data_IF_662890295527
#
_entry.id   IF_662890295527
#
_cell.length_a   1.000
_cell.length_b   1.000
_cell.length_c   1.000
_cell.angle_alpha   90.00
_cell.angle_beta   90.00
_cell.angle_gamma   90.00
#
_symmetry.space_group_name_H-M   'P 1'
#
loop_
_entity.id
_entity.type
_entity.pdbx_description
1 polymer ?
#
# COMPACT_ATOMS: atom_id res chain seq x y z
N UNK A 1 -32.38 -9.18 -4.45
CA UNK A 1 -30.96 -8.54 -4.33
C UNK A 1 -30.78 -7.76 -5.40
N UNK A 2 -30.78 -6.34 -5.32
CA UNK A 2 -30.40 -5.54 -6.34
C UNK A 2 -29.40 -5.43 -7.48
N UNK A 3 -29.78 -5.28 -8.49
CA UNK A 3 -28.56 -5.20 -9.40
C UNK A 3 -27.66 -4.27 -9.15
N UNK A 4 -26.03 -3.90 -9.12
CA UNK A 4 -25.61 -3.52 -8.99
C UNK A 4 -25.44 -2.49 -10.25
N UNK A 5 -25.77 -1.55 -10.62
CA UNK A 5 -25.99 -0.67 -11.71
C UNK A 5 -24.81 0.35 -11.90
N UNK A 6 -24.26 0.26 -10.72
CA UNK A 6 -23.10 1.24 -10.80
C UNK A 6 -21.57 0.33 -11.21
N UNK A 7 -21.07 0.62 -12.53
CA UNK A 7 -20.27 0.12 -13.32
C UNK A 7 -18.70 -0.04 -11.98
N UNK A 8 -18.73 1.34 -11.64
CA UNK A 8 -17.06 1.16 -10.50
C UNK A 8 -17.11 0.40 -9.10
N UNK A 9 -18.31 0.39 -8.54
CA UNK A 9 -18.68 -0.41 -7.88
C UNK A 9 -18.69 -2.30 -8.06
N UNK A 10 -19.22 -2.66 -9.20
CA UNK A 10 -18.91 -3.86 -9.51
C UNK A 10 -17.72 -4.02 -10.07
N UNK A 11 -17.30 -3.59 -10.46
CA UNK A 11 -15.44 -3.45 -10.86
C UNK A 11 -15.03 -3.74 -10.00
N UNK A 12 -14.95 -3.22 -8.83
CA UNK A 12 -13.81 -2.91 -7.13
C UNK A 12 -14.90 -4.39 -6.32
N UNK A 13 -15.65 -4.82 -6.67
CA UNK A 13 -16.47 -6.43 -5.85
C UNK A 13 -15.67 -7.41 -7.45
N UNK A 14 -15.68 -7.45 -8.25
CA UNK A 14 -15.20 -8.43 -9.45
C UNK A 14 -13.44 -8.27 -8.79
N UNK A 15 -12.88 -7.42 -8.75
CA UNK A 15 -11.63 -7.56 -8.41
C UNK A 15 -11.30 -7.92 -6.80
N UNK A 16 -12.05 -7.75 -5.64
CA UNK A 16 -11.66 -8.76 -4.46
C UNK A 16 -12.47 -9.70 -4.84
N UNK A 17 -13.34 -10.47 -5.41
CA UNK A 17 -13.64 -11.81 -5.54
C UNK A 17 -12.38 -12.43 -6.59
N UNK A 18 -12.02 -11.88 -7.36
CA UNK A 18 -10.73 -12.73 -8.33
C UNK A 18 -9.57 -12.59 -7.08
N UNK A 19 -9.28 -11.59 -6.24
CA UNK A 19 -8.44 -11.75 -5.21
C UNK A 19 -8.15 -12.62 -4.36
N UNK A 20 -9.57 -12.93 -3.78
CA UNK A 20 -10.16 -13.51 -2.69
C UNK A 20 -10.22 -15.26 -3.45
N UNK A 21 -10.33 -15.30 -4.35
CA UNK A 21 -10.62 -16.68 -4.74
C UNK A 21 -9.53 -17.11 -5.73
N UNK A 22 -8.94 -16.61 -6.04
CA UNK A 22 -7.60 -16.47 -7.15
C UNK A 22 -7.71 -16.48 -8.48
N UNK A 23 -9.16 -17.25 -8.85
CA UNK A 23 -9.75 -16.97 -9.96
C UNK A 23 -11.34 -16.72 -9.85
N UNK A 24 -11.44 -16.86 -11.17
CA UNK A 24 -13.22 -16.53 -11.31
C UNK A 24 -13.09 -16.89 -13.26
N UNK A 25 -14.74 -17.32 -12.99
CA UNK A 25 -15.30 -17.42 -14.12
C UNK A 25 -16.46 -16.19 -14.78
N UNK A 26 -16.58 -15.95 -15.82
CA UNK A 26 -17.30 -15.03 -16.40
C UNK A 26 -18.86 -15.38 -16.42
N UNK A 27 -19.51 -17.08 -16.56
CA UNK A 27 -20.75 -17.11 -16.09
C UNK A 27 -20.79 -17.18 -14.44
N UNK A 28 -19.93 -17.39 -13.84
CA UNK A 28 -20.33 -16.91 -12.25
C UNK A 28 -20.37 -16.03 -11.96
N UNK A 29 -19.53 -14.78 -12.19
CA UNK A 29 -19.45 -13.04 -11.87
C UNK A 29 -20.75 -12.72 -12.82
N UNK A 30 -21.36 -13.31 -13.90
CA UNK A 30 -22.67 -12.93 -14.35
C UNK A 30 -24.11 -12.81 -13.62
N UNK A 31 -23.75 -14.01 -13.15
CA UNK A 31 -25.01 -14.63 -12.12
C UNK A 31 -25.18 -14.11 -10.97
N UNK A 32 -23.17 -13.76 -10.43
CA UNK A 32 -23.71 -13.08 -9.06
C UNK A 32 -24.23 -11.43 -8.96
N UNK A 33 -23.75 -10.99 -10.56
CA UNK A 33 -24.08 -9.63 -10.39
C UNK A 33 -25.13 -9.00 -11.38
N UNK A 34 -25.98 -10.62 -11.61
CA UNK A 34 -27.11 -9.85 -12.33
C UNK A 34 -26.95 -9.16 -13.85
N UNK A 35 -25.94 -9.13 -14.34
CA UNK A 35 -25.75 -8.55 -15.80
C UNK A 35 -25.27 -9.53 -16.64
N UNK A 36 -25.16 -9.30 -18.19
CA UNK A 36 -24.89 -9.90 -19.31
C UNK A 36 -23.32 -10.31 -19.01
N UNK A 37 -22.96 -11.87 -19.79
CA UNK A 37 -21.66 -12.68 -20.05
C UNK A 37 -20.92 -11.11 -20.43
N UNK A 38 -21.63 -10.35 -21.62
CA UNK A 38 -20.83 -9.06 -22.60
C UNK A 38 -20.16 -8.14 -21.38
N UNK A 39 -21.17 -7.95 -20.65
CA UNK A 39 -21.09 -7.06 -19.58
C UNK A 39 -19.54 -7.58 -18.27
N UNK A 40 -19.79 -8.51 -18.55
CA UNK A 40 -18.67 -8.92 -17.48
C UNK A 40 -17.25 -8.86 -17.93
N UNK A 41 -17.85 -9.07 -19.19
CA UNK A 41 -16.36 -9.46 -20.42
C UNK A 41 -15.69 -7.98 -20.62
N UNK A 42 -16.49 -7.21 -20.39
CA UNK A 42 -16.22 -5.39 -20.64
C UNK A 42 -15.29 -5.46 -19.48
N UNK A 43 -15.54 -5.16 -18.24
CA UNK A 43 -15.43 -5.14 -16.97
C UNK A 43 -14.27 -6.20 -16.51
N UNK A 44 -13.56 -7.54 -17.22
CA UNK A 44 -12.29 -8.13 -17.04
C UNK A 44 -11.68 -7.66 -17.78
N UNK A 45 -11.84 -6.96 -18.84
CA UNK A 45 -10.88 -6.52 -19.90
C UNK A 45 -9.95 -5.33 -19.33
N UNK A 46 -11.21 -4.20 -19.10
CA UNK A 46 -10.93 -2.78 -18.12
C UNK A 46 -10.16 -3.01 -16.89
N UNK A 47 -10.39 -4.28 -16.02
CA UNK A 47 -9.52 -4.49 -15.30
C UNK A 47 -8.18 -5.19 -15.44
N UNK A 48 -8.22 -6.01 -16.47
CA UNK A 48 -7.14 -6.78 -17.39
C UNK A 48 -5.66 -5.56 -17.59
N UNK A 49 -6.83 -4.86 -18.29
CA UNK A 49 -6.07 -3.66 -18.94
C UNK A 49 -5.51 -2.75 -18.07
N UNK A 50 -5.66 -2.49 -16.83
CA UNK A 50 -5.35 -1.62 -15.73
C UNK A 50 -4.33 -3.33 -14.92
N UNK A 51 -3.84 -3.80 -14.95
CA UNK A 51 -3.17 -4.92 -14.61
C UNK A 51 -3.46 -5.58 -12.90
N UNK A 52 -4.92 -5.13 -13.08
CA UNK A 52 -5.92 -5.71 -11.95
C UNK A 52 -5.51 -7.61 -11.52
N UNK A 53 -5.53 -8.00 -12.83
CA UNK A 53 -5.91 -9.23 -13.18
C UNK A 53 -5.57 -10.15 -14.36
N UNK A 54 -4.95 -11.34 -14.55
CA UNK A 54 -4.92 -11.71 -16.07
C UNK A 54 -5.55 -12.35 -16.74
N UNK A 55 -6.62 -12.36 -18.08
CA UNK A 55 -7.84 -12.88 -18.40
C UNK A 55 -7.07 -14.66 -18.32
N UNK A 56 -8.21 -15.23 -18.61
CA UNK A 56 -7.85 -16.57 -18.50
C UNK A 56 -9.14 -17.25 -19.59
N UNK A 57 -9.03 -18.21 -20.58
CA UNK A 57 -9.97 -19.23 -21.00
C UNK A 57 -11.31 -19.01 -20.31
N UNK A 58 -12.48 -18.06 -20.36
CA UNK A 58 -13.33 -18.16 -19.94
C UNK A 58 -13.67 -17.58 -18.57
N UNK A 59 -12.08 -16.68 -18.16
CA UNK A 59 -12.44 -16.03 -16.90
C UNK A 59 -11.40 -15.07 -16.88
N UNK A 60 -10.60 -14.52 -15.73
CA UNK A 60 -10.15 -14.13 -15.05
C UNK A 60 -9.28 -14.81 -13.71
N UNK A 61 -7.95 -14.39 -13.87
CA UNK A 61 -6.84 -14.51 -12.91
C UNK A 61 -6.57 -13.66 -11.68
N UNK A 62 -6.03 -13.94 -10.59
CA UNK A 62 -5.08 -12.76 -10.25
C UNK A 62 -3.75 -12.94 -10.71
N UNK A 63 -3.38 -11.26 -11.03
CA UNK A 63 -2.49 -10.93 -11.51
C UNK A 63 -1.76 -11.72 -10.41
N UNK A 64 -1.42 -11.87 -9.20
CA UNK A 64 -1.08 -12.20 -8.28
C UNK A 64 -0.42 -14.07 -8.33
N UNK A 65 -1.13 -14.80 -8.97
CA UNK A 65 -1.41 -16.16 -8.68
C UNK A 65 -0.33 -16.86 -10.10
N UNK A 66 -0.13 -15.62 -10.78
CA UNK A 66 0.55 -16.30 -12.68
C UNK A 66 1.91 -15.78 -12.12
N UNK A 67 2.50 -14.67 -11.26
CA UNK A 67 3.90 -14.40 -10.82
C UNK A 67 4.74 -14.65 -10.38
N UNK A 68 4.30 -15.15 -9.06
CA UNK A 68 4.96 -15.81 -7.93
C UNK A 68 5.09 -14.74 -7.54
N UNK A 69 5.65 -14.30 -6.00
CA UNK A 69 6.43 -13.67 -5.41
C UNK A 69 7.03 -12.40 -5.79
N UNK A 70 7.48 -12.45 -6.96
CA UNK A 70 8.49 -11.74 -7.85
C UNK A 70 7.38 -10.68 -8.29
N UNK A 71 6.41 -10.74 -8.86
CA UNK A 71 5.93 -10.27 -9.86
C UNK A 71 5.14 -8.81 -9.19
N UNK A 72 5.89 -7.78 -8.96
CA UNK A 72 5.02 -6.38 -8.49
C UNK A 72 3.92 -5.81 -8.95
N UNK A 73 2.47 -5.81 -8.58
CA UNK A 73 1.09 -5.14 -8.90
C UNK A 73 1.45 -3.98 -9.17
N UNK A 74 0.46 -3.28 -10.30
CA UNK A 74 0.65 -1.99 -10.81
C UNK A 74 0.01 -1.29 -9.60
N UNK A 75 0.20 0.44 -9.24
CA UNK A 75 -0.52 1.36 -8.70
C UNK A 75 -1.71 1.31 -8.92
N UNK A 76 -2.33 1.40 -10.32
CA UNK A 76 -3.93 0.70 -10.00
C UNK A 76 -4.23 -0.17 -9.30
N UNK A 77 -3.75 -1.28 -9.66
CA UNK A 77 -4.41 -2.74 -8.51
C UNK A 77 -4.21 -2.22 -7.33
N UNK A 78 -2.87 -2.10 -7.16
CA UNK A 78 -2.73 -1.42 -5.48
C UNK A 78 -3.71 -0.78 -4.93
N UNK A 79 -4.37 0.48 -5.62
CA UNK A 79 -5.58 1.44 -5.16
C UNK A 79 -6.84 0.76 -5.04
N UNK A 80 -7.14 -0.31 -5.56
CA UNK A 80 -8.12 -0.21 -5.23
C UNK A 80 -8.50 -2.12 -4.56
N UNK A 81 -7.50 -2.48 -4.33
CA UNK A 81 -7.46 -4.13 -3.88
C UNK A 81 -7.38 -2.82 -1.97
N UNK A 82 -7.93 -3.91 -1.14
CA UNK A 82 -7.83 -3.78 0.22
C UNK A 82 -7.95 -2.22 0.87
N UNK A 83 -8.87 -1.32 -0.17
CA UNK A 83 -9.11 0.00 -0.18
C UNK A 83 -10.02 0.51 1.34
N UNK A 84 -10.63 -0.21 1.62
CA UNK A 84 -11.49 0.43 3.25
C UNK A 84 -10.38 -0.13 4.20
N UNK A 85 -9.80 -1.11 4.22
CA UNK A 85 -8.56 -1.59 5.02
C UNK A 85 -7.45 -0.73 5.13
N UNK A 86 -7.03 0.08 3.74
CA UNK A 86 -5.90 0.97 3.71
C UNK A 86 -6.47 2.57 4.49
N UNK A 87 -7.86 2.58 4.58
CA UNK A 87 -8.65 3.86 5.06
C UNK A 87 -8.81 3.55 6.23
N UNK A 88 -9.10 2.86 6.91
CA UNK A 88 -9.14 2.09 8.53
C UNK A 88 -7.01 2.56 9.12
N UNK A 89 -6.68 1.84 8.50
CA UNK A 89 -5.10 1.81 8.82
C UNK A 89 -4.32 3.57 8.77
N UNK A 90 -4.81 4.04 7.60
CA UNK A 90 -4.52 5.09 7.39
C UNK A 90 -4.95 6.02 8.34
N UNK A 91 -6.44 6.07 8.66
CA UNK A 91 -6.68 6.98 9.82
C UNK A 91 -6.25 6.81 11.42
N UNK A 92 -5.71 5.17 11.59
CA UNK A 92 -4.99 4.58 12.78
C UNK A 92 -3.92 5.59 12.56
N UNK A 93 -3.18 5.27 11.80
CA UNK A 93 -1.66 6.46 11.58
C UNK A 93 -1.63 7.16 11.84
N UNK A 94 -3.02 8.53 11.30
CA UNK A 94 -2.78 9.54 11.38
C UNK A 94 -3.59 10.65 12.74
N UNK A 95 -3.67 9.33 13.65
CA UNK A 95 -3.93 9.55 15.14
C UNK A 95 -2.74 9.56 16.22
N UNK A 96 -1.33 9.19 15.53
CA UNK A 96 -0.14 9.27 16.20
C UNK A 96 0.59 10.60 16.07
N UNK A 97 0.39 11.42 14.63
CA UNK A 97 0.69 12.56 14.38
C UNK A 97 0.45 13.90 15.32
N UNK A 98 0.88 14.40 16.08
CA UNK A 98 0.58 15.90 16.79
C UNK A 98 1.65 16.50 15.74
N UNK A 99 0.87 17.94 16.51
CA UNK A 99 1.20 19.19 16.03
C UNK A 99 2.63 19.68 16.33
N UNK A 100 3.68 20.06 15.21
CA UNK A 100 4.99 20.38 15.46
C UNK A 100 5.63 19.05 15.18
N UNK A 101 5.21 17.99 14.67
CA UNK A 101 5.97 16.77 14.06
C UNK A 101 6.83 16.56 12.76
N UNK A 102 7.80 16.09 12.74
CA UNK A 102 8.40 15.98 11.33
C UNK A 102 8.00 14.75 10.81
N UNK A 103 7.57 14.36 9.77
CA UNK A 103 6.94 12.65 9.18
C UNK A 103 7.59 12.26 8.14
N UNK A 104 7.82 11.35 7.92
CA UNK A 104 8.28 10.93 6.31
C UNK A 104 7.06 9.82 6.08
N UNK A 105 6.29 10.02 5.05
CA UNK A 105 5.43 9.54 4.21
C UNK A 105 6.00 8.41 2.93
N UNK A 106 6.14 7.22 3.14
CA UNK A 106 6.62 6.57 1.76
C UNK A 106 5.50 6.13 0.75
N UNK A 107 6.01 5.95 -0.17
CA UNK A 107 5.40 6.05 -1.55
C UNK A 107 4.52 4.47 -0.98
N UNK A 108 3.09 4.49 -1.79
CA UNK A 108 1.90 3.81 -2.00
C UNK A 108 0.49 4.17 -1.20
N UNK A 109 -0.11 2.99 -1.44
CA UNK A 109 -1.77 3.01 -1.64
C UNK A 109 -2.23 3.46 -0.17
N UNK A 110 -1.34 3.20 0.86
CA UNK A 110 -1.83 3.16 2.12
C UNK A 110 -1.23 4.63 2.75
N UNK A 111 -0.02 4.65 1.98
CA UNK A 111 0.69 6.34 2.39
C UNK A 111 -0.48 7.19 1.93
N UNK A 112 -1.24 7.13 0.83
CA UNK A 112 -2.09 8.25 0.59
C UNK A 112 -3.43 8.62 1.10
N UNK A 113 -3.83 7.20 2.14
CA UNK A 113 -4.82 6.99 2.93
C UNK A 113 -4.87 7.84 3.89
N UNK A 114 -3.42 7.45 4.91
CA UNK A 114 -2.46 8.31 5.85
C UNK A 114 -2.69 9.66 5.36
N UNK A 115 -2.00 10.27 4.09
CA UNK A 115 -2.13 11.95 4.20
C UNK A 115 -3.67 12.36 3.98
N UNK A 116 -4.78 11.32 3.53
CA UNK A 116 -5.63 12.05 2.91
C UNK A 116 -6.61 12.53 4.93
N UNK A 117 -6.04 11.09 5.41
CA UNK A 117 -7.01 11.00 7.05
C UNK A 117 -6.10 12.36 7.99
N UNK A 118 -5.03 12.64 7.68
CA UNK A 118 -4.29 13.66 8.13
C UNK A 118 -5.04 14.93 8.46
N UNK A 119 -5.17 15.08 9.94
CA UNK A 119 -5.96 16.84 10.30
C UNK A 119 -4.61 17.69 9.52
N UNK A 120 -5.50 19.03 9.21
CA UNK A 120 -4.81 20.21 8.91
C UNK A 120 -4.01 20.76 9.91
N UNK A 121 -2.76 20.43 10.49
CA UNK A 121 -2.37 21.26 11.51
C UNK A 121 -1.11 21.34 11.26
N UNK A 122 -0.61 22.00 12.19
CA UNK A 122 1.04 22.87 11.63
C UNK A 122 2.62 21.15 11.94
N UNK A 123 2.33 20.45 10.62
CA UNK A 123 3.56 19.74 10.38
C UNK A 123 4.16 19.71 9.49
N UNK A 124 5.42 19.05 9.52
CA UNK A 124 6.21 18.87 8.30
C UNK A 124 6.19 17.63 7.60
N UNK A 125 5.22 17.53 6.08
CA UNK A 125 5.07 15.99 5.80
C UNK A 125 7.04 15.99 4.60
N UNK A 126 7.75 14.78 4.27
CA UNK A 126 8.82 14.68 3.78
C UNK A 126 7.98 13.24 3.08
N UNK A 127 7.76 13.89 1.64
CA UNK A 127 7.46 12.32 0.81
C UNK A 127 8.11 12.17 -0.96
N UNK A 128 8.48 11.12 -1.05
CA UNK A 128 8.71 10.54 -2.90
C UNK A 128 7.33 10.49 -3.61
N UNK A 129 6.19 10.27 -3.09
CA UNK A 129 4.96 10.21 -3.52
C UNK A 129 4.23 11.26 -4.23
N UNK A 130 3.78 11.00 -5.32
CA UNK A 130 3.13 11.89 -5.88
C UNK A 130 1.31 12.13 -5.25
N UNK A 131 0.97 10.88 -5.33
CA UNK A 131 -0.11 10.57 -4.57
C UNK A 131 0.19 11.20 -3.14
N UNK A 132 0.93 10.39 -2.22
CA UNK A 132 0.64 11.81 -0.92
C UNK A 132 0.53 12.86 -1.37
N UNK A 133 1.72 13.76 -2.16
CA UNK A 133 1.65 15.12 -2.45
C UNK A 133 0.51 15.79 -2.75
N UNK A 134 -0.35 14.95 -3.59
CA UNK A 134 -1.66 15.46 -4.07
C UNK A 134 -2.91 15.78 -3.01
N UNK A 135 -2.65 14.39 -2.06
CA UNK A 135 -3.79 14.28 -1.05
C UNK A 135 -3.12 15.87 0.13
N UNK A 136 -2.36 15.92 -0.30
CA UNK A 136 -1.95 17.00 0.95
C UNK A 136 -1.63 18.61 0.73
N UNK A 137 -1.90 18.70 -0.97
CA UNK A 137 -1.63 20.13 -1.34
C UNK A 137 -2.67 21.19 -0.86
N UNK A 138 -3.91 20.74 -0.48
CA UNK A 138 -4.87 21.48 -0.32
C UNK A 138 -5.35 22.05 1.06
N UNK A 139 -3.86 20.92 2.38
CA UNK A 139 -3.70 21.61 3.71
C UNK A 139 -2.51 22.22 3.62
N UNK A 140 -3.05 23.45 4.02
CA UNK A 140 -2.70 24.68 4.35
C UNK A 140 -1.70 24.28 5.36
N UNK A 141 -1.68 24.02 6.48
CA UNK A 141 -0.87 24.03 7.56
C UNK A 141 -0.03 22.84 7.61
N UNK A 142 0.02 22.36 6.75
CA UNK A 142 0.91 21.58 6.36
C UNK A 142 1.81 21.56 5.61
N UNK A 143 3.52 21.75 5.76
CA UNK A 143 4.35 22.04 4.87
C UNK A 143 4.71 20.56 4.19
N UNK A 144 5.36 20.81 3.20
CA UNK A 144 5.32 19.63 2.43
C UNK A 144 7.04 19.53 1.79
N UNK A 145 7.68 18.29 2.32
CA UNK A 145 9.07 18.62 1.56
C UNK A 145 8.81 17.53 0.54
N UNK A 146 9.27 17.82 -0.58
CA UNK A 146 8.95 16.65 -1.86
C UNK A 146 10.12 15.96 -1.78
N UNK A 147 10.93 14.94 -1.70
CA UNK A 147 11.53 14.77 -2.41
C UNK A 147 11.65 13.97 -3.70
N UNK A 148 12.30 15.00 -4.92
CA UNK A 148 12.53 14.51 -6.10
C UNK A 148 13.00 13.92 -6.58
N UNK A 149 13.56 13.93 -8.38
CA UNK A 149 14.27 12.47 -8.57
C UNK A 149 13.90 12.09 -9.61
N UNK A 150 13.79 10.71 -10.17
CA UNK A 150 13.26 10.37 -11.10
C UNK A 150 12.06 9.71 -11.08
N UNK A 151 10.92 10.01 -11.89
CA UNK A 151 9.41 9.36 -11.86
C UNK A 151 9.54 8.01 -12.26
N UNK A 152 9.13 7.05 -11.12
CA UNK A 152 8.88 5.58 -11.86
C UNK A 152 7.30 5.87 -12.01
N UNK A 153 6.74 5.49 -13.13
CA UNK A 153 5.84 5.55 -13.50
C UNK A 153 4.64 4.67 -13.09
N UNK A 154 5.28 3.31 -12.33
CA UNK A 154 4.30 2.08 -12.29
C UNK A 154 4.02 2.62 -11.15
N UNK A 155 4.15 3.05 -9.64
CA UNK A 155 4.05 3.61 -8.77
C UNK A 155 3.86 5.03 -8.46
N UNK A 156 4.17 5.83 -9.41
CA UNK A 156 4.12 7.54 -9.15
C UNK A 156 4.88 7.90 -8.12
N UNK A 157 5.82 6.95 -8.22
CA UNK A 157 6.72 7.89 -6.96
C UNK A 157 8.37 8.32 -7.71
N UNK A 158 8.84 8.81 -6.98
CA UNK A 158 10.40 9.55 -7.38
C UNK A 158 11.54 8.49 -6.69
N UNK A 159 12.84 8.71 -7.24
CA UNK A 159 13.34 7.71 -6.57
C UNK A 159 15.03 8.41 -7.57
N UNK A 160 16.03 7.53 -7.14
CA UNK A 160 17.66 7.73 -7.84
C UNK A 160 18.16 8.73 -6.94
N UNK A 161 19.63 8.70 -7.42
CA UNK A 161 20.43 9.34 -6.62
C UNK A 161 20.09 10.80 -5.37
N UNK A 162 19.45 12.19 -6.27
CA UNK A 162 19.09 13.04 -6.06
C UNK A 162 17.92 13.01 -5.02
N UNK A 163 16.71 11.48 -5.06
CA UNK A 163 16.21 11.33 -3.98
C UNK A 163 16.68 11.27 -2.66
N UNK A 164 17.67 10.70 -3.15
CA UNK A 164 18.46 10.04 -1.67
C UNK A 164 19.74 11.25 -0.86
N UNK A 165 19.83 12.10 -2.15
CA UNK A 165 20.67 13.22 -1.28
C UNK A 165 19.66 14.38 -0.52
N UNK A 166 18.61 14.30 -1.25
CA UNK A 166 17.44 15.55 -0.67
C UNK A 166 17.60 14.93 1.25
N UNK A 167 17.37 13.56 1.14
CA UNK A 167 17.07 13.37 2.72
C UNK A 167 17.95 13.21 3.21
N UNK A 168 19.26 12.97 2.96
CA UNK A 168 21.14 13.29 3.62
C UNK A 168 20.80 14.42 4.55
N UNK A 169 20.77 14.46 5.47
CA UNK A 169 20.80 15.41 6.77
C UNK A 169 19.50 15.76 7.74
N UNK A 170 18.35 14.94 6.58
CA UNK A 170 16.82 15.50 7.38
C UNK A 170 17.17 14.46 8.40
N UNK A 171 16.42 14.91 9.57
CA UNK A 171 16.00 14.15 10.84
C UNK A 171 14.74 14.38 11.27
N UNK A 172 13.60 13.13 11.14
CA UNK A 172 12.62 13.03 11.33
C UNK A 172 11.97 12.29 12.62
N UNK A 173 11.00 12.86 13.37
CA UNK A 173 10.18 12.37 14.31
C UNK A 173 9.64 10.57 13.72
N UNK A 174 8.96 10.47 13.14
CA UNK A 174 8.74 9.48 12.46
C UNK A 174 8.72 8.84 10.74
N UNK A 175 8.81 7.47 10.68
CA UNK A 175 8.73 7.07 9.35
C UNK A 175 7.24 6.70 9.38
N UNK A 176 6.46 6.40 8.62
CA UNK A 176 5.24 5.78 8.33
C UNK A 176 5.76 4.68 6.82
N UNK A 177 6.47 3.61 6.80
CA UNK A 177 6.55 2.51 6.11
C UNK A 177 5.97 1.93 5.30
N UNK A 178 5.84 2.02 3.73
CA UNK A 178 4.37 1.10 3.01
C UNK A 178 5.47 -0.06 2.88
N UNK A 179 4.69 -1.28 2.73
CA UNK A 179 5.10 -2.60 2.60
C UNK A 179 4.17 -3.55 1.79
N UNK A 180 5.31 -3.85 1.12
CA UNK A 180 4.81 -5.00 -0.01
C UNK A 180 5.41 -6.47 0.16
N UNK A 181 6.26 -7.04 1.09
CA UNK A 181 6.26 -8.12 2.04
C UNK A 181 6.86 -7.78 3.27
N UNK A 182 5.84 -8.36 4.68
CA UNK A 182 6.36 -8.67 5.66
C UNK A 182 6.28 -10.01 5.75
N UNK A 183 7.73 -10.73 6.39
CA UNK A 183 8.03 -11.79 6.92
C UNK A 183 8.89 -11.57 8.45
N UNK A 184 8.31 -12.54 9.68
CA UNK A 184 8.95 -12.44 10.34
C UNK A 184 10.25 -12.99 10.60
N UNK A 185 10.79 -14.05 9.66
CA UNK A 185 12.47 -13.84 9.75
C UNK A 185 13.14 -13.50 8.47
N UNK A 186 12.61 -12.87 7.21
CA UNK A 186 12.92 -12.51 6.29
C UNK A 186 13.17 -10.73 6.44
N UNK A 187 11.85 -10.10 7.35
CA UNK A 187 11.58 -8.63 7.59
C UNK A 187 10.82 -8.00 6.47
N UNK A 188 11.03 -6.90 6.57
CA UNK A 188 10.04 -5.80 5.69
C UNK A 188 11.03 -6.09 3.84
N UNK A 189 9.87 -6.13 2.99
CA UNK A 189 10.62 -6.22 2.02
C UNK A 189 9.78 -5.46 0.62
N UNK A 190 10.67 -5.35 -0.28
CA UNK A 190 10.24 -4.54 -1.72
C UNK A 190 10.92 -5.40 -3.14
N UNK A 191 9.84 -5.00 -3.86
CA UNK A 191 10.03 -5.40 -4.98
C UNK A 191 11.03 -4.71 -6.46
N UNK A 192 11.69 -3.33 -5.92
CA UNK A 192 12.49 -2.82 -6.55
C UNK A 192 13.75 -2.17 -5.52
N UNK A 193 15.15 -2.24 -6.16
CA UNK A 193 16.08 -2.56 -5.22
C UNK A 193 16.12 -0.71 -5.33
N UNK A 194 15.65 0.56 -6.03
CA UNK A 194 15.68 2.01 -5.30
C UNK A 194 15.15 2.41 -4.83
N UNK A 195 13.88 1.79 -4.65
CA UNK A 195 12.76 1.89 -3.41
C UNK A 195 13.56 1.36 -2.19
N UNK A 196 13.90 0.32 -2.18
CA UNK A 196 14.78 -0.60 -0.93
C UNK A 196 16.03 0.28 -0.12
N UNK A 197 16.53 0.94 -1.63
CA UNK A 197 17.57 1.94 -1.35
C UNK A 197 16.86 3.37 -0.13
N UNK A 198 16.21 3.82 -1.12
CA UNK A 198 15.37 4.79 -0.55
C UNK A 198 14.84 4.85 0.82
N UNK A 199 13.85 4.06 0.91
CA UNK A 199 13.57 2.91 2.65
C UNK A 199 14.42 3.00 3.46
N UNK A 200 15.60 2.08 3.11
CA UNK A 200 16.50 2.15 4.34
C UNK A 200 17.17 3.70 4.87
N UNK A 201 17.15 4.63 3.70
CA UNK A 201 17.89 6.18 4.34
C UNK A 201 16.41 6.84 5.09
N UNK A 202 15.68 6.54 4.67
CA UNK A 202 14.05 7.14 5.48
C UNK A 202 14.56 6.42 6.66
N UNK A 203 14.26 5.25 7.22
CA UNK A 203 14.58 4.31 8.21
C UNK A 203 15.87 4.90 9.29
N UNK A 204 16.83 5.08 8.08
CA UNK A 204 18.14 5.56 9.24
C UNK A 204 17.91 6.90 9.70
N UNK A 205 17.00 7.96 9.25
CA UNK A 205 16.65 9.44 9.44
C UNK A 205 15.46 9.62 10.06
N UNK A 206 14.48 8.48 10.79
CA UNK A 206 13.50 8.52 11.53
C UNK A 206 13.79 8.22 12.81
N UNK A 207 13.50 8.79 14.04
CA UNK A 207 13.32 8.77 15.21
C UNK A 207 12.42 6.99 15.70
N UNK A 208 11.43 7.03 15.13
CA UNK A 208 10.59 5.98 15.09
C UNK A 208 9.69 5.82 13.87
N UNK A 209 9.98 3.85 13.59
CA UNK A 209 9.80 3.42 12.37
C UNK A 209 8.47 2.37 12.39
N UNK A 210 7.28 2.89 11.75
CA UNK A 210 5.96 2.87 12.42
C UNK A 210 5.31 1.94 10.38
N UNK A 211 5.40 0.56 10.25
CA UNK A 211 4.68 -0.11 9.10
C UNK A 211 3.49 0.00 9.10
N UNK A 212 2.67 0.56 7.92
CA UNK A 212 1.62 0.71 7.71
C UNK A 212 1.17 -0.02 6.42
N UNK A 213 0.36 -1.27 6.39
CA UNK A 213 0.16 -2.47 5.53
C UNK A 213 -1.12 -3.36 6.04
N UNK A 214 -1.86 -3.77 4.80
CA UNK A 214 -2.77 -4.71 5.28
C UNK A 214 -2.43 -5.99 5.38
N UNK A 215 -3.51 -6.88 6.22
CA UNK A 215 -2.80 -8.87 6.41
C UNK A 215 -2.71 -9.79 5.24
N UNK A 216 -3.25 -8.82 3.77
CA UNK A 216 -2.72 -9.71 2.78
C UNK A 216 -1.00 -9.61 2.41
N UNK A 217 -0.04 -8.96 3.43
CA UNK A 217 1.12 -8.99 2.62
C UNK A 217 1.85 -9.61 4.15
N UNK A 218 1.52 -10.63 5.05
CA UNK A 218 1.81 -11.33 5.65
C UNK A 218 2.10 -12.53 4.86
N UNK A 219 3.82 -13.40 5.79
CA UNK A 219 4.11 -14.32 4.96
C UNK A 219 4.70 -13.85 3.34
N UNK A 220 4.75 -12.90 2.99
CA UNK A 220 5.21 -12.03 1.56
C UNK A 220 6.39 -11.89 2.04
N UNK A 221 7.56 -12.28 0.80
CA UNK A 221 8.95 -12.22 0.55
C UNK A 221 8.97 -11.80 -0.66
N UNK A 222 9.35 -10.23 -0.87
CA UNK A 222 10.22 -9.63 -1.94
C UNK A 222 11.28 -9.88 -2.02
N UNK A 223 12.37 -9.61 -2.87
CA UNK A 223 13.79 -9.14 -3.49
C UNK A 223 14.42 -9.01 -2.76
N UNK A 224 14.47 -7.56 -2.84
CA UNK A 224 15.02 -6.39 -1.77
C UNK A 224 14.68 -5.99 -0.05
N UNK A 225 15.84 -6.15 0.60
CA UNK A 225 14.82 -6.08 1.97
C UNK A 225 15.32 -4.99 2.46
N UNK A 226 14.17 -3.92 3.26
CA UNK A 226 14.52 -2.98 3.46
C UNK A 226 14.93 -2.97 4.88
N UNK A 227 14.38 -3.51 5.86
CA UNK A 227 14.47 -3.72 7.43
C UNK A 227 14.50 -5.09 8.42
N UNK A 228 15.06 -5.68 9.06
CA UNK A 228 14.63 -6.74 9.79
C UNK A 228 13.26 -6.67 10.92
N UNK A 229 13.18 -6.94 11.45
CA UNK A 229 11.63 -6.79 12.09
C UNK A 229 12.25 -6.20 12.99
N UNK A 230 13.49 -6.42 13.83
CA UNK A 230 13.71 -5.94 15.22
C UNK A 230 14.21 -4.49 15.08
N UNK A 231 14.06 -4.26 13.39
CA UNK A 231 14.16 -2.57 13.13
C UNK A 231 13.07 -1.93 13.34
N UNK A 232 11.79 -2.55 13.36
CA UNK A 232 10.81 -1.65 13.35
C UNK A 232 9.48 -1.12 15.58
N UNK A 233 9.70 -0.03 14.95
CA UNK A 233 8.78 0.34 16.42
C UNK A 233 7.50 -0.10 16.27
N UNK A 234 6.25 0.21 15.26
CA UNK A 234 4.95 -0.07 15.72
C UNK A 234 4.51 -0.58 14.19
N UNK A 235 3.31 -1.64 14.21
CA UNK A 235 2.98 -2.21 13.36
C UNK A 235 1.22 -1.70 12.93
N UNK A 236 1.12 -1.33 12.19
CA UNK A 236 -0.14 -1.10 11.99
C UNK A 236 -1.33 -1.31 10.91
N UNK A 237 -2.45 -2.07 11.16
CA UNK A 237 -2.64 -3.38 9.99
C UNK A 237 -4.15 -3.52 10.46
N UNK A 238 -4.84 -4.11 9.40
CA UNK A 238 -5.88 -4.66 9.70
C UNK A 238 -6.45 -5.78 11.05
N UNK A 239 -7.53 -5.94 10.66
CA UNK A 239 -8.02 -7.14 12.51
C UNK A 239 -7.96 -8.11 11.89
N UNK A 240 -7.38 -8.26 10.60
CA UNK A 240 -7.28 -9.90 10.06
C UNK A 240 -6.24 -10.19 10.31
N UNK A 241 -5.24 -9.26 10.69
CA UNK A 241 -3.75 -9.85 10.78
C UNK A 241 -3.74 -10.85 11.75
N UNK A 242 -2.95 -12.38 10.89
CA UNK A 242 -2.99 -13.92 11.94
C UNK A 242 -1.97 -13.81 12.88
N UNK A 243 -2.94 -14.43 13.85
CA UNK A 243 -2.22 -14.95 15.16
C UNK A 243 -0.84 -14.67 15.43
N UNK A 244 0.10 -15.17 14.24
CA UNK A 244 1.34 -15.59 14.37
C UNK A 244 1.60 -14.20 14.59
N UNK A 245 1.24 -12.91 14.03
CA UNK A 245 1.92 -11.69 13.78
C UNK A 245 1.60 -11.22 15.08
N UNK A 246 0.26 -11.03 16.26
CA UNK A 246 -0.02 -10.91 17.32
C UNK A 246 0.82 -11.19 18.38
N UNK A 247 1.21 -12.55 18.71
CA UNK A 247 2.15 -13.25 19.40
C UNK A 247 3.40 -12.36 19.36
N UNK A 248 4.32 -12.33 17.79
CA UNK A 248 5.60 -12.34 17.52
C UNK A 248 5.23 -10.22 17.77
N UNK A 249 4.28 -9.76 17.84
CA UNK A 249 4.61 -8.20 18.27
C UNK A 249 5.10 -8.67 19.83
N UNK A 250 4.54 -9.22 20.65
CA UNK A 250 4.87 -9.14 22.05
C UNK A 250 6.30 -9.89 22.44
N UNK A 251 6.80 -11.25 21.70
CA UNK A 251 7.92 -11.50 21.68
C UNK A 251 9.26 -10.78 21.17
N UNK A 252 9.09 -10.15 19.72
CA UNK A 252 10.13 -9.15 19.17
C UNK A 252 9.97 -7.44 19.41
N UNK A 253 9.11 -7.55 20.47
CA UNK A 253 8.67 -5.81 20.86
C UNK A 253 8.76 -4.93 20.01
N UNK A 254 7.64 -5.08 19.03
CA UNK A 254 7.03 -3.90 18.48
C UNK A 254 5.50 -3.72 18.83
N UNK A 255 5.37 -2.45 18.61
CA UNK A 255 4.44 -2.02 18.81
C UNK A 255 3.18 -2.38 17.91
N UNK A 256 2.03 -3.25 18.41
CA UNK A 256 0.69 -3.68 17.37
C UNK A 256 -0.57 -3.06 17.48
N UNK A 257 -1.01 -1.95 16.46
CA UNK A 257 -2.20 -1.26 16.27
C UNK A 257 -2.76 -2.02 15.27
N UNK A 258 -4.26 -2.34 15.47
CA UNK A 258 -5.18 -2.68 15.04
C UNK A 258 -6.70 -1.45 14.33
N UNK A 259 -6.85 -1.43 13.20
CA UNK A 259 -7.68 -0.72 12.58
C UNK A 259 -8.71 -1.11 11.80
#
# INVERSE_FOLDING_TARGET
>A
MTATRDTSQRRLQISELVHKQGSVQVASLARHFGVSLQTVRKDLRYLAARGVMTRAYGGAIDSNAIGGALAEPTYEAKRVVHLDDKRRIGRRAAELVEAGNTIVIDSGTTGIQLAEALPNIGITVVTNDFGVLSALVSKQAIDIVMLGGELRRRNMAFYGGLTVEALAGLQVDMLFLGVDGFDLDRGITTHYEPEATLNRKMVEAAGKVIAITDSSKFGKVCLHRILPISGLDTLITDTDAPEEIRQASKEMGFELLLA
#
